data_IF_093924866983
#
_entry.id   IF_093924866983
#
_cell.length_a   1.000
_cell.length_b   1.000
_cell.length_c   1.000
_cell.angle_alpha   90.00
_cell.angle_beta   90.00
_cell.angle_gamma   90.00
#
_symmetry.space_group_name_H-M   'P 1'
#
loop_
_entity.id
_entity.type
_entity.pdbx_description
1 polymer ?
#
# COMPACT_ATOMS: atom_id res chain seq x y z
N UNK A 1 4.27 -40.52 -29.67
CA UNK A 1 3.09 -39.90 -29.02
C UNK A 1 3.72 -38.11 -28.97
N UNK A 2 4.67 -37.53 -28.71
CA UNK A 2 5.30 -36.24 -28.80
C UNK A 2 4.77 -36.05 -30.42
N UNK A 3 5.37 -36.56 -31.54
CA UNK A 3 4.79 -35.55 -32.36
C UNK A 3 3.38 -35.26 -32.96
N UNK A 4 2.73 -36.22 -32.41
CA UNK A 4 1.17 -35.84 -32.84
C UNK A 4 0.26 -35.32 -31.81
N UNK A 5 1.16 -34.51 -30.50
CA UNK A 5 0.72 -33.62 -29.91
C UNK A 5 0.96 -32.19 -30.80
N UNK A 6 2.31 -32.06 -30.95
CA UNK A 6 3.04 -30.87 -31.67
C UNK A 6 1.88 -30.74 -33.00
N UNK A 7 1.70 -31.66 -33.80
CA UNK A 7 0.98 -31.46 -34.94
C UNK A 7 -0.11 -31.16 -35.17
N UNK A 8 -1.10 -31.55 -33.77
CA UNK A 8 -2.53 -31.09 -33.38
C UNK A 8 -2.79 -29.73 -32.47
N UNK A 9 -1.72 -29.78 -31.33
CA UNK A 9 -2.04 -28.89 -30.26
C UNK A 9 -1.19 -27.45 -30.90
N UNK A 10 -0.16 -27.43 -31.72
CA UNK A 10 0.54 -25.99 -32.14
C UNK A 10 -0.40 -25.38 -32.94
N UNK A 11 -0.86 -25.83 -34.34
CA UNK A 11 -1.69 -25.01 -34.62
C UNK A 11 -2.89 -24.18 -34.30
N UNK A 12 -3.51 -24.52 -32.89
CA UNK A 12 -4.69 -24.19 -31.85
C UNK A 12 -3.71 -23.37 -31.08
N UNK A 13 -2.08 -23.37 -30.29
CA UNK A 13 -2.02 -22.11 -29.89
C UNK A 13 -0.80 -21.16 -31.11
N UNK A 14 -1.30 -21.27 -31.89
CA UNK A 14 -0.58 -20.47 -33.14
C UNK A 14 -1.93 -19.51 -33.46
N UNK A 15 -2.70 -20.38 -33.43
CA UNK A 15 -3.85 -19.32 -33.91
C UNK A 15 -4.33 -18.45 -32.62
N UNK A 16 -4.29 -18.80 -31.30
CA UNK A 16 -4.80 -18.39 -30.43
C UNK A 16 -3.60 -17.20 -30.09
N UNK A 17 -2.54 -17.31 -30.49
CA UNK A 17 -1.52 -16.06 -30.20
C UNK A 17 -2.01 -14.97 -30.96
N UNK A 18 -2.16 -15.24 -32.65
CA UNK A 18 -2.78 -14.48 -33.90
C UNK A 18 -3.58 -13.66 -32.98
N UNK A 19 -4.78 -14.45 -32.39
CA UNK A 19 -5.91 -13.65 -32.53
C UNK A 19 -6.02 -13.17 -30.70
N UNK A 20 -4.36 -13.21 -30.19
CA UNK A 20 -4.28 -11.99 -29.06
C UNK A 20 -3.61 -10.80 -29.98
N UNK A 21 -2.60 -11.25 -30.81
CA UNK A 21 -2.02 -9.77 -31.47
C UNK A 21 -2.95 -8.97 -32.09
N UNK A 22 -3.86 -9.85 -33.10
CA UNK A 22 -4.97 -8.91 -34.10
C UNK A 22 -5.85 -7.71 -32.57
N UNK A 23 -6.09 -8.58 -31.70
CA UNK A 23 -6.93 -8.01 -30.48
C UNK A 23 -6.23 -7.13 -29.84
N UNK A 24 -5.10 -6.73 -29.49
CA UNK A 24 -3.76 -5.60 -28.79
C UNK A 24 -3.88 -4.68 -29.73
N UNK A 25 -3.34 -5.46 -30.86
CA UNK A 25 -3.29 -4.36 -32.21
C UNK A 25 -4.73 -2.80 -32.37
N UNK A 26 -6.05 -4.22 -32.15
CA UNK A 26 -7.57 -3.45 -32.65
C UNK A 26 -7.62 -2.71 -30.79
N UNK A 27 -7.21 -2.73 -29.92
CA UNK A 27 -7.35 -1.99 -28.54
C UNK A 27 -6.20 -0.88 -28.91
N UNK A 28 -5.15 -0.64 -29.44
CA UNK A 28 -4.29 0.01 -29.62
C UNK A 28 -4.59 0.99 -30.97
N UNK A 29 -5.34 0.84 -31.52
CA UNK A 29 -6.15 1.90 -32.56
C UNK A 29 -7.58 2.78 -32.36
N UNK A 30 -7.69 2.07 -30.82
CA UNK A 30 -9.14 2.79 -30.32
C UNK A 30 -9.05 3.93 -29.15
N UNK A 31 -7.52 4.04 -29.13
CA UNK A 31 -7.16 5.30 -27.77
C UNK A 31 -6.62 6.41 -28.80
N UNK A 32 -7.16 7.00 -29.81
CA UNK A 32 -6.89 7.76 -30.68
C UNK A 32 -8.10 8.99 -30.78
N UNK A 33 -9.18 8.56 -30.24
CA UNK A 33 -10.46 9.73 -29.93
C UNK A 33 -10.54 9.73 -28.72
N UNK A 34 -9.86 10.26 -27.90
CA UNK A 34 -10.12 11.34 -26.99
C UNK A 34 -10.52 12.37 -26.84
N UNK A 35 -11.49 13.45 -26.70
CA UNK A 35 -11.54 15.18 -27.02
C UNK A 35 -10.96 15.92 -26.18
N UNK A 36 -10.54 16.41 -26.50
CA UNK A 36 -10.12 17.75 -25.82
C UNK A 36 -10.32 18.10 -24.71
N UNK A 37 -10.23 18.18 -23.44
CA UNK A 37 -10.80 18.74 -22.20
C UNK A 37 -10.25 18.89 -21.49
N UNK A 38 -9.73 20.41 -21.39
CA UNK A 38 -8.82 20.95 -20.54
C UNK A 38 -9.12 20.73 -19.24
N UNK A 39 -8.04 20.59 -18.06
CA UNK A 39 -7.81 20.94 -16.56
C UNK A 39 -6.41 20.63 -16.54
N UNK A 40 -6.13 21.98 -16.19
CA UNK A 40 -4.71 22.64 -15.91
C UNK A 40 -4.89 22.14 -14.28
N UNK A 41 -4.14 21.32 -14.11
CA UNK A 41 -2.81 21.15 -12.93
C UNK A 41 -1.47 20.40 -13.22
N UNK A 42 -0.25 20.51 -13.49
CA UNK A 42 0.59 19.85 -13.66
C UNK A 42 1.12 19.59 -12.23
N UNK A 43 0.92 18.25 -11.55
CA UNK A 43 1.28 17.95 -10.23
C UNK A 43 1.16 16.38 -10.46
N UNK A 44 2.35 16.11 -9.89
CA UNK A 44 2.36 14.84 -9.75
C UNK A 44 1.54 14.01 -9.45
N UNK A 45 0.49 12.68 -10.80
CA UNK A 45 -0.58 12.02 -10.52
C UNK A 45 -0.45 11.38 -9.66
N UNK A 46 -0.76 11.53 -8.26
CA UNK A 46 -1.03 10.53 -7.04
C UNK A 46 -2.16 9.44 -7.30
N UNK A 47 -1.60 8.64 -7.68
CA UNK A 47 -2.77 7.54 -7.76
C UNK A 47 -3.27 6.78 -6.83
N UNK A 48 -4.76 7.20 -6.08
CA UNK A 48 -5.59 7.03 -5.29
C UNK A 48 -6.61 5.72 -5.18
N UNK A 49 -6.23 5.08 -6.71
CA UNK A 49 -7.08 4.24 -7.11
C UNK A 49 -7.24 2.91 -5.93
N UNK A 50 -6.55 2.93 -4.99
CA UNK A 50 -6.04 1.61 -4.16
C UNK A 50 -7.25 2.03 -2.88
N UNK A 51 -7.96 3.18 -2.79
CA UNK A 51 -8.34 3.51 -1.49
C UNK A 51 -9.85 3.43 -2.14
N UNK A 52 -10.48 2.51 -0.86
CA UNK A 52 -11.71 2.23 -1.19
C UNK A 52 -12.43 3.07 0.09
N UNK A 53 -13.47 4.20 -0.64
CA UNK A 53 -13.94 5.22 0.45
C UNK A 53 -15.24 4.52 1.44
N UNK A 54 -15.49 3.48 1.19
CA UNK A 54 -16.51 2.95 1.58
C UNK A 54 -16.18 2.05 3.25
N UNK A 55 -14.82 2.31 3.42
CA UNK A 55 -13.95 1.79 4.37
C UNK A 55 -14.73 2.42 5.79
N UNK A 56 -14.86 1.41 6.42
CA UNK A 56 -15.17 1.90 8.39
C UNK A 56 -14.38 3.21 8.70
N UNK A 57 -13.25 2.59 8.31
CA UNK A 57 -12.04 4.30 8.63
C UNK A 57 -11.98 5.31 8.15
N UNK A 58 -12.32 4.93 7.08
CA UNK A 58 -12.35 6.76 6.12
C UNK A 58 -14.00 7.66 6.19
N UNK A 59 -13.60 8.56 7.11
CA UNK A 59 -14.64 9.61 7.20
C UNK A 59 -15.58 10.07 6.58
N UNK A 60 -16.02 11.29 6.61
CA UNK A 60 -16.74 12.49 5.76
C UNK A 60 -15.62 13.44 5.87
N UNK A 61 -14.67 13.74 6.77
CA UNK A 61 -14.00 14.82 6.52
C UNK A 61 -13.22 14.67 5.96
N UNK A 62 -12.73 13.21 6.11
CA UNK A 62 -11.09 12.93 5.32
C UNK A 62 -11.91 12.61 3.56
N UNK A 63 -12.85 12.02 2.92
CA UNK A 63 -13.40 12.39 2.00
C UNK A 63 -13.43 13.64 1.52
N UNK A 64 -13.77 14.70 2.22
CA UNK A 64 -14.03 16.15 2.00
C UNK A 64 -12.39 17.00 1.96
N UNK A 65 -11.21 15.95 2.58
CA UNK A 65 -9.69 16.59 2.59
C UNK A 65 -9.57 16.11 1.53
N UNK A 66 -9.58 14.96 1.11
CA UNK A 66 -9.17 14.67 -0.25
C UNK A 66 -9.26 15.10 -0.95
N UNK A 67 -10.51 15.78 -1.34
CA UNK A 67 -11.64 15.88 -2.51
C UNK A 67 -10.87 17.28 -2.81
N UNK A 68 -10.54 18.00 -1.63
CA UNK A 68 -10.73 19.51 -1.42
C UNK A 68 -8.65 19.54 -1.53
N UNK A 69 -7.88 19.12 -1.45
CA UNK A 69 -6.34 19.06 -1.86
C UNK A 69 -6.07 18.64 -3.31
N UNK A 70 -6.68 17.77 -4.28
CA UNK A 70 -6.87 17.22 -5.38
C UNK A 70 -7.50 18.14 -6.69
N UNK A 71 -8.80 19.01 -5.91
CA UNK A 71 -9.47 19.62 -6.45
C UNK A 71 -9.79 20.96 -5.83
N UNK A 72 -9.42 21.96 -5.23
CA UNK A 72 -9.66 22.36 -4.77
C UNK A 72 -10.66 24.14 -5.34
N UNK A 73 -10.56 23.80 -6.97
CA UNK A 73 -11.99 24.70 -7.27
C UNK A 73 -13.40 24.31 -6.99
N UNK A 74 -13.38 23.52 -6.04
CA UNK A 74 -14.58 22.49 -6.11
C UNK A 74 -15.09 22.73 -4.87
N UNK A 75 -16.35 23.37 -4.06
CA UNK A 75 -16.92 23.44 -2.77
C UNK A 75 -17.96 22.66 -2.74
N UNK A 76 -17.67 21.55 -1.73
CA UNK A 76 -18.52 20.48 -1.82
C UNK A 76 -19.06 20.89 0.02
N UNK A 77 -20.23 21.01 0.71
CA UNK A 77 -20.92 20.94 1.72
C UNK A 77 -20.33 20.65 3.01
N UNK A 78 -20.06 20.83 3.59
CA UNK A 78 -19.78 20.09 5.14
C UNK A 78 -20.64 19.11 5.11
N UNK A 79 -21.52 19.72 5.52
CA UNK A 79 -22.83 18.65 6.11
C UNK A 79 -23.34 17.76 5.54
N UNK A 80 -22.87 17.20 4.18
CA UNK A 80 -23.34 15.95 3.36
C UNK A 80 -23.34 14.76 4.36
N UNK A 81 -23.60 13.63 3.92
CA UNK A 81 -24.12 12.44 4.45
C UNK A 81 -23.00 11.78 3.46
N UNK A 82 -22.26 10.46 4.33
CA UNK A 82 -21.06 9.23 3.90
C UNK A 82 -21.47 9.37 2.53
N UNK A 83 -22.45 9.00 2.09
CA UNK A 83 -23.10 8.41 0.89
C UNK A 83 -22.71 9.06 -0.12
N UNK A 84 -23.23 10.63 0.12
CA UNK A 84 -22.99 11.65 -0.80
C UNK A 84 -21.35 12.02 -0.94
N UNK A 85 -20.81 11.99 0.35
CA UNK A 85 -18.87 12.20 0.02
C UNK A 85 -18.32 11.44 -0.83
N UNK A 86 -18.83 9.58 -0.58
CA UNK A 86 -18.58 8.78 -1.82
C UNK A 86 -19.37 9.27 -2.92
N UNK A 87 -19.86 9.37 -3.24
CA UNK A 87 -20.26 9.82 -4.55
C UNK A 87 -19.35 10.75 -5.06
N UNK A 88 -19.18 12.28 -4.16
CA UNK A 88 -18.31 13.10 -4.67
C UNK A 88 -16.81 12.94 -5.12
N UNK A 89 -16.30 11.67 -4.34
CA UNK A 89 -14.95 11.29 -4.38
C UNK A 89 -14.99 10.26 -5.66
N UNK A 90 -16.03 9.84 -6.17
CA UNK A 90 -16.23 9.08 -7.04
C UNK A 90 -16.82 9.83 -8.72
N UNK A 91 -17.04 10.92 -8.55
CA UNK A 91 -16.94 12.44 -9.46
C UNK A 91 -15.99 13.00 -9.77
N UNK A 92 -14.72 13.13 -8.50
CA UNK A 92 -13.75 13.94 -8.63
C UNK A 92 -12.67 13.50 -8.80
N UNK A 93 -12.24 12.27 -7.99
CA UNK A 93 -11.16 11.61 -7.86
C UNK A 93 -10.85 10.57 -8.15
N UNK A 94 -11.64 9.88 -8.07
CA UNK A 94 -11.62 7.72 -8.90
C UNK A 94 -12.58 7.35 -8.93
N UNK A 95 -13.35 6.81 -10.29
CA UNK A 95 -14.30 6.62 -10.57
C UNK A 95 -14.73 5.21 -10.19
N UNK A 96 -15.81 4.72 -9.75
CA UNK A 96 -16.21 3.44 -9.66
C UNK A 96 -15.56 2.39 -10.42
N UNK A 97 -14.77 1.59 -9.40
CA UNK A 97 -13.87 0.25 -10.61
C UNK A 97 -15.40 -0.62 -11.06
N UNK A 98 -14.80 -1.25 -12.07
CA UNK A 98 -15.70 -1.69 -13.22
C UNK A 98 -16.22 -3.43 -11.89
N UNK A 99 -17.33 -3.18 -11.43
CA UNK A 99 -17.23 -4.31 -10.84
C UNK A 99 -18.24 -4.03 -9.15
N UNK A 100 -17.61 -2.90 -8.95
CA UNK A 100 -17.83 -2.12 -7.95
C UNK A 100 -16.87 -2.54 -6.44
N UNK A 101 -16.69 -1.95 -4.91
CA UNK A 101 -16.02 -2.51 -4.03
C UNK A 101 -16.74 -3.39 -3.27
N UNK A 102 -15.72 -4.36 -2.37
CA UNK A 102 -14.26 -4.13 -2.90
C UNK A 102 -13.74 -5.00 -4.22
N UNK A 103 -12.53 -4.48 -4.98
CA UNK A 103 -12.51 -5.20 -6.08
C UNK A 103 -12.37 -6.73 -5.86
N UNK A 104 -12.51 -7.60 -6.94
CA UNK A 104 -11.89 -9.09 -6.79
C UNK A 104 -10.93 -9.18 -6.39
N UNK A 105 -10.30 -10.22 -5.38
CA UNK A 105 -9.78 -10.48 -5.12
C UNK A 105 -8.56 -11.17 -6.27
N UNK A 106 -8.77 -11.10 -7.39
CA UNK A 106 -7.83 -11.78 -8.31
C UNK A 106 -7.11 -10.24 -9.02
N UNK A 107 -7.37 -9.64 -8.55
CA UNK A 107 -6.79 -7.86 -9.20
C UNK A 107 -5.62 -7.91 -8.42
N UNK A 108 -5.05 -7.53 -9.33
CA UNK A 108 -3.15 -7.20 -8.15
C UNK A 108 -3.50 -5.62 -7.61
N UNK A 109 -2.78 -5.91 -6.21
CA UNK A 109 -3.01 -4.49 -5.57
C UNK A 109 -2.37 -3.12 -5.90
N UNK A 110 -2.91 -2.16 -5.93
CA UNK A 110 -2.51 -1.06 -6.07
C UNK A 110 -1.40 -0.52 -5.28
N UNK A 111 -0.20 0.36 -5.62
CA UNK A 111 -0.22 1.22 -4.26
C UNK A 111 -0.10 2.13 -3.84
N UNK A 112 -0.80 2.36 -3.04
CA UNK A 112 -0.99 3.59 -2.59
C UNK A 112 -0.03 4.41 -1.98
N UNK A 113 0.37 5.91 -2.19
CA UNK A 113 1.29 6.25 -1.77
C UNK A 113 1.11 7.06 0.31
N UNK A 114 1.98 7.87 0.30
CA UNK A 114 2.39 8.15 1.63
C UNK A 114 1.71 9.88 1.46
N UNK A 115 0.52 10.55 2.25
CA UNK A 115 0.26 9.70 3.31
C UNK A 115 -0.90 8.60 3.72
N UNK A 116 -1.47 8.78 2.44
CA UNK A 116 -2.97 8.42 1.96
C UNK A 116 -3.00 6.55 2.70
N UNK A 117 -1.81 6.07 2.21
CA UNK A 117 -1.72 4.42 2.53
C UNK A 117 -2.47 4.16 4.33
N UNK A 118 -2.13 5.09 4.86
CA UNK A 118 -2.93 5.17 6.53
C UNK A 118 -4.68 4.66 6.28
N UNK A 119 -5.33 5.03 5.49
CA UNK A 119 -6.47 4.44 5.14
C UNK A 119 -7.02 2.81 4.78
N UNK A 120 -5.47 2.32 4.41
CA UNK A 120 -5.54 1.27 4.61
C UNK A 120 -5.92 -0.07 5.27
N UNK A 121 -7.26 -0.94 5.12
CA UNK A 121 -6.99 -1.71 5.82
C UNK A 121 -5.90 -2.64 6.35
N UNK A 122 -6.18 -3.28 7.16
CA UNK A 122 -4.93 -4.44 7.50
C UNK A 122 -5.11 -5.39 6.09
N UNK A 123 -5.93 -5.80 5.75
CA UNK A 123 -6.17 -7.15 4.66
C UNK A 123 -5.63 -6.33 3.21
N UNK A 124 -5.56 -5.41 3.20
CA UNK A 124 -5.36 -4.60 2.23
C UNK A 124 -3.74 -4.68 1.79
N UNK A 125 -3.52 -3.89 3.17
CA UNK A 125 -1.74 -3.69 3.37
C UNK A 125 -1.30 -5.36 3.78
N UNK A 126 -1.95 -6.07 4.13
CA UNK A 126 -1.27 -7.87 3.79
C UNK A 126 -1.04 -8.19 2.46
N UNK A 127 -2.38 -8.25 2.09
CA UNK A 127 -2.29 -8.46 0.66
C UNK A 127 -1.07 -8.08 -0.60
N UNK A 128 -1.04 -6.50 -0.46
CA UNK A 128 -0.26 -5.56 -1.05
C UNK A 128 0.92 -6.02 -1.16
N UNK A 129 1.48 -6.44 0.74
CA UNK A 129 2.91 -6.78 0.75
C UNK A 129 2.96 -8.27 0.42
N UNK A 130 2.51 -9.16 0.15
CA UNK A 130 2.54 -10.54 -0.22
C UNK A 130 2.53 -10.68 -1.38
N UNK A 131 2.01 -9.57 -2.06
CA UNK A 131 1.88 -9.18 -3.50
C UNK A 131 3.42 -9.01 -4.10
N UNK A 132 3.75 -7.57 -3.76
CA UNK A 132 5.06 -7.25 -4.12
C UNK A 132 6.29 -7.79 -3.33
N UNK A 133 6.30 -7.97 -2.17
CA UNK A 133 7.63 -8.69 -1.60
C UNK A 133 7.03 -9.83 -1.41
N UNK A 134 6.81 -11.13 -1.50
CA UNK A 134 6.13 -12.45 -1.04
C UNK A 134 7.78 -13.08 -0.15
N UNK A 135 8.92 -12.53 0.03
CA UNK A 135 9.90 -13.27 0.39
C UNK A 135 9.49 -12.43 2.11
N UNK A 136 8.77 -11.67 2.38
CA UNK A 136 8.73 -10.91 3.56
C UNK A 136 7.77 -11.93 4.55
N UNK A 137 8.30 -12.56 5.50
CA UNK A 137 7.52 -13.24 6.85
C UNK A 137 6.38 -12.59 7.37
N UNK A 138 5.38 -12.06 7.23
CA UNK A 138 4.21 -11.33 7.80
C UNK A 138 4.19 -11.82 9.21
N UNK A 139 3.69 -11.84 10.78
CA UNK A 139 3.53 -12.24 11.41
C UNK A 139 2.20 -12.62 11.33
N UNK A 140 1.07 -13.77 12.45
CA UNK A 140 -0.09 -13.98 11.99
C UNK A 140 -1.39 -12.92 12.20
N UNK A 141 -0.74 -11.81 13.12
CA UNK A 141 -2.00 -10.72 13.60
C UNK A 141 -1.05 -9.57 14.03
N UNK A 142 -0.13 -9.37 12.99
CA UNK A 142 0.69 -8.03 12.76
C UNK A 142 -0.56 -6.57 13.20
N UNK A 143 0.15 -5.59 14.12
CA UNK A 143 -0.49 -4.46 14.14
C UNK A 143 -0.20 -3.50 12.92
N UNK A 144 -1.59 -2.58 12.53
CA UNK A 144 -1.54 -1.83 11.46
C UNK A 144 -0.49 -1.03 11.57
N UNK A 145 -0.04 -0.34 12.26
CA UNK A 145 1.30 0.34 12.79
C UNK A 145 2.55 -0.44 11.98
N UNK A 146 2.66 -1.62 12.73
CA UNK A 146 4.03 -2.30 11.94
C UNK A 146 3.79 -2.67 10.43
N UNK A 147 2.83 -2.94 10.21
CA UNK A 147 2.53 -3.04 8.30
C UNK A 147 2.38 -1.99 7.59
N UNK A 148 1.96 -0.95 7.77
CA UNK A 148 2.53 0.44 7.40
C UNK A 148 3.80 0.63 7.57
N UNK A 149 4.57 0.60 8.28
CA UNK A 149 6.24 1.19 8.54
C UNK A 149 6.79 0.11 7.03
N UNK A 150 6.42 -1.31 7.50
CA UNK A 150 6.62 -2.59 5.94
C UNK A 150 6.60 -1.93 4.63
N UNK A 151 5.29 -1.55 5.00
CA UNK A 151 4.55 -0.74 3.11
C UNK A 151 5.33 0.33 2.85
N UNK A 152 5.14 1.29 3.56
CA UNK A 152 7.05 2.51 3.50
C UNK A 152 8.03 2.09 3.35
N UNK A 153 8.43 1.32 3.57
CA UNK A 153 9.73 0.57 3.75
C UNK A 153 10.26 -0.23 2.00
N UNK A 154 9.62 -1.08 1.87
CA UNK A 154 9.49 -2.42 0.71
C UNK A 154 8.39 -1.82 -0.12
N UNK A 155 7.13 -1.33 -0.16
CA UNK A 155 6.34 -1.07 -1.37
C UNK A 155 6.59 0.35 -1.76
N UNK A 156 6.42 1.19 -1.33
CA UNK A 156 6.49 2.65 -1.47
C UNK A 156 8.18 3.02 -1.40
N UNK A 157 8.94 2.16 -1.24
CA UNK A 157 10.77 2.33 -0.69
C UNK A 157 10.65 4.42 -0.75
N UNK A 158 10.20 4.65 0.60
CA UNK A 158 10.31 6.00 1.29
C UNK A 158 10.91 5.90 2.34
N UNK A 159 11.24 4.77 3.45
CA UNK A 159 12.39 4.22 4.59
C UNK A 159 13.94 4.06 3.76
N UNK A 160 15.03 5.31 4.00
CA UNK A 160 16.21 4.74 3.16
C UNK A 160 16.75 3.57 4.04
N UNK A 161 17.23 2.37 2.87
CA UNK A 161 17.83 1.12 3.94
C UNK A 161 18.85 1.06 4.88
N UNK A 162 19.36 2.16 4.95
CA UNK A 162 20.15 2.74 6.13
C UNK A 162 19.45 3.18 7.36
N UNK A 163 18.16 3.53 7.23
CA UNK A 163 17.45 3.90 8.58
C UNK A 163 16.65 1.99 9.08
N UNK A 164 17.81 1.21 9.37
CA UNK A 164 17.57 0.20 9.20
C UNK A 164 16.89 -0.20 11.18
N UNK A 165 15.91 -0.05 11.55
CA UNK A 165 14.92 -0.51 12.72
C UNK A 165 15.08 -2.01 13.05
N UNK A 166 15.72 -2.11 14.67
CA UNK A 166 16.40 -3.39 14.95
C UNK A 166 14.90 -4.01 16.13
N UNK A 167 15.42 -5.37 16.00
CA UNK A 167 15.07 -6.38 17.34
C UNK A 167 13.69 -6.84 17.46
N UNK A 168 13.72 -8.22 16.86
CA UNK A 168 14.76 -8.53 15.70
C UNK A 168 14.71 -8.34 14.75
N UNK A 169 14.23 -7.00 14.11
CA UNK A 169 12.67 -7.71 13.96
C UNK A 169 11.62 -8.65 14.71
N UNK A 170 10.10 -8.45 15.18
CA UNK A 170 9.82 -6.92 16.18
C UNK A 170 9.75 -8.19 17.07
N UNK A 171 10.11 -7.68 18.38
CA UNK A 171 10.33 -8.13 19.24
C UNK A 171 10.67 -7.28 20.59
N UNK A 172 10.38 -7.45 21.84
CA UNK A 172 10.83 -6.45 23.03
C UNK A 172 11.57 -6.50 24.45
N UNK A 173 12.54 -6.38 24.46
CA UNK A 173 13.58 -6.26 25.77
C UNK A 173 12.62 -4.88 26.35
N UNK A 174 11.92 -5.05 27.39
CA UNK A 174 11.56 -3.62 28.48
C UNK A 174 12.67 -3.81 28.79
N UNK A 175 13.27 -2.63 29.11
CA UNK A 175 14.40 -1.57 29.81
C UNK A 175 13.37 -1.02 30.87
N UNK A 176 13.14 -1.75 32.16
CA UNK A 176 13.18 -0.90 33.05
C UNK A 176 14.02 0.17 33.25
N UNK A 177 13.58 1.18 33.47
CA UNK A 177 14.67 2.58 34.34
C UNK A 177 15.51 3.41 33.51
N UNK A 178 15.15 4.63 32.72
CA UNK A 178 16.02 5.18 32.27
C UNK A 178 16.23 6.45 33.71
N UNK A 179 17.56 6.79 33.76
CA UNK A 179 17.43 8.02 34.68
C UNK A 179 19.08 7.66 35.67
N UNK A 180 20.21 8.49 35.62
CA UNK A 180 21.42 8.79 36.40
C UNK A 180 20.94 8.97 37.72
N UNK A 181 22.06 8.40 38.65
CA UNK A 181 22.45 9.30 39.46
C UNK A 181 24.12 8.97 39.43
N UNK A 182 25.14 9.86 39.95
CA UNK A 182 26.24 9.93 40.69
C UNK A 182 26.43 9.46 41.55
N UNK A 183 27.11 8.48 42.09
CA UNK A 183 27.62 7.95 43.40
C UNK A 183 28.72 7.10 43.55
N UNK A 184 30.28 8.23 43.57
CA UNK A 184 31.49 7.37 44.05
C UNK A 184 31.23 7.15 45.28
N UNK A 185 31.54 4.92 45.40
CA UNK A 185 32.33 4.57 46.66
C UNK A 185 33.62 3.66 46.18
N UNK A 186 34.38 3.95 47.20
CA UNK A 186 35.87 3.80 46.81
C UNK A 186 36.35 2.26 46.81
N UNK A 187 37.25 1.96 46.31
CA UNK A 187 38.19 0.91 46.15
C UNK A 187 37.97 0.49 47.38
N UNK A 188 37.94 -0.43 48.34
CA UNK A 188 38.35 -1.46 49.37
C UNK A 188 39.18 -2.77 48.45
N UNK A 189 40.27 -2.72 49.02
CA UNK A 189 41.12 -3.78 48.56
C UNK A 189 41.14 -4.75 49.85
N UNK A 190 40.40 -5.44 50.38
CA UNK A 190 40.90 -6.59 51.09
C UNK A 190 41.56 -7.97 50.76
N UNK A 191 43.12 -7.42 51.21
CA UNK A 191 44.68 -8.35 51.04
C UNK A 191 45.23 -8.62 52.42
N UNK A 192 44.44 -10.71 52.59
CA UNK A 192 45.07 -10.90 53.93
C UNK A 192 44.36 -11.49 54.56
N UNK A 193 44.27 -13.28 54.49
CA UNK A 193 45.71 -14.15 54.80
C UNK A 193 45.12 -14.47 56.85
N UNK A 194 45.87 -15.73 56.98
CA UNK A 194 46.22 -16.74 57.71
C UNK A 194 44.24 -16.82 58.70
N UNK A 195 43.68 -18.59 58.79
CA UNK A 195 44.79 -19.13 59.71
C UNK A 195 43.98 -18.81 61.38
N UNK A 196 43.15 -20.24 61.94
CA UNK A 196 43.58 -21.15 62.32
C UNK A 196 42.63 -22.73 62.32
#
# INVERSE_FOLDING_TARGET
MINQFVAKVKPEIDRYLDEIEENDEAEAEKDEELPDDNDDHEGAVVDLSGINPNNSSITVDVILEIIAEFKPKIKLPDTMSKHAAIVAYHQHIMPPPVGGFPPPFTRPPHIVPAPYHKYLTRDELRYTLQHFCPQIFLPGAPSKTILLSIYERYVQQLVPQTVAFEGVHFYVCLSEDGGNDEVMVEEEVDDGAEEF
#
